data_IF_910971207451
#
_entry.id   IF_910971207451
#
_cell.length_a   1.000
_cell.length_b   1.000
_cell.length_c   1.000
_cell.angle_alpha   90.00
_cell.angle_beta   90.00
_cell.angle_gamma   90.00
#
_symmetry.space_group_name_H-M   'P 1'
#
loop_
_entity.id
_entity.type
_entity.pdbx_description
1 polymer ?
#
# COMPACT_ATOMS: atom_id res chain seq x y z
N UNK A 1 36.64 16.43 29.80
CA UNK A 1 35.91 14.77 29.87
C UNK A 1 34.53 15.41 29.37
N UNK A 2 34.45 16.23 30.44
CA UNK A 2 32.69 16.66 29.78
C UNK A 2 32.54 17.28 28.65
N UNK A 3 33.30 18.05 28.26
CA UNK A 3 32.97 18.73 27.35
C UNK A 3 33.53 17.91 25.82
N UNK A 4 34.49 17.24 26.16
CA UNK A 4 35.02 15.93 25.09
C UNK A 4 33.79 15.06 24.64
N UNK A 5 33.05 14.71 25.83
CA UNK A 5 31.91 14.02 25.23
C UNK A 5 30.95 14.32 25.15
N UNK A 6 29.94 15.88 25.20
CA UNK A 6 29.50 16.04 24.69
C UNK A 6 29.75 16.72 23.33
N UNK A 7 31.10 17.29 22.98
CA UNK A 7 30.99 17.21 21.50
C UNK A 7 31.46 15.94 20.77
N UNK A 8 31.43 14.70 21.06
CA UNK A 8 31.42 13.55 21.15
C UNK A 8 29.80 12.15 20.56
N UNK A 9 29.29 13.22 21.66
CA UNK A 9 27.80 12.43 21.87
C UNK A 9 26.79 12.71 20.18
N UNK A 10 26.94 13.87 19.47
CA UNK A 10 25.98 13.65 17.90
C UNK A 10 27.21 12.70 16.93
N UNK A 11 28.06 12.62 17.56
CA UNK A 11 29.35 11.40 16.32
C UNK A 11 28.53 10.17 16.25
N UNK A 12 28.84 10.24 17.57
CA UNK A 12 29.35 8.36 18.47
C UNK A 12 27.49 8.18 18.81
N UNK A 13 27.00 8.88 19.46
CA UNK A 13 25.11 8.42 20.11
C UNK A 13 25.77 7.91 21.26
N UNK A 14 26.11 8.31 21.88
CA UNK A 14 26.60 7.51 23.02
C UNK A 14 25.37 8.46 24.59
N UNK A 15 25.37 7.66 25.22
CA UNK A 15 24.25 7.87 26.61
C UNK A 15 25.26 8.09 27.73
N UNK A 16 26.27 8.85 27.93
CA UNK A 16 27.29 9.03 28.92
C UNK A 16 26.71 10.16 29.68
N UNK A 17 26.63 10.09 31.27
CA UNK A 17 25.64 11.49 32.02
C UNK A 17 26.25 12.75 31.40
N UNK A 18 25.34 13.56 31.63
CA UNK A 18 25.65 15.41 30.96
C UNK A 18 26.17 15.68 32.23
N UNK A 19 26.52 15.41 32.98
CA UNK A 19 27.04 16.16 34.69
C UNK A 19 27.87 15.31 35.39
N UNK A 20 28.74 16.45 35.01
CA UNK A 20 30.45 15.86 36.05
C UNK A 20 30.10 15.11 37.17
N UNK A 21 29.37 15.61 38.12
CA UNK A 21 29.14 14.69 39.31
C UNK A 21 29.22 12.93 39.05
N UNK A 22 27.89 12.63 38.22
CA UNK A 22 27.61 11.64 37.77
C UNK A 22 28.60 10.88 36.57
N UNK A 23 29.28 11.73 35.57
CA UNK A 23 30.28 11.05 34.92
C UNK A 23 31.62 10.75 35.79
N UNK A 24 32.06 11.62 36.53
CA UNK A 24 33.03 11.02 37.67
C UNK A 24 32.42 9.85 38.32
N UNK A 25 31.22 9.47 39.13
CA UNK A 25 31.07 8.45 39.47
C UNK A 25 30.97 6.93 38.81
N UNK A 26 30.77 7.17 37.52
CA UNK A 26 30.63 6.44 36.58
C UNK A 26 32.34 6.33 36.18
N UNK A 27 33.01 6.80 35.86
CA UNK A 27 34.59 6.67 35.57
C UNK A 27 34.99 6.04 37.02
N UNK A 28 34.62 6.63 37.99
CA UNK A 28 35.42 5.48 39.19
C UNK A 28 34.91 4.35 39.41
N UNK A 29 33.63 3.87 39.32
CA UNK A 29 32.95 2.08 39.23
C UNK A 29 33.19 1.97 37.77
N UNK A 30 34.01 2.25 36.31
CA UNK A 30 34.65 1.89 35.57
C UNK A 30 35.89 1.00 35.72
N UNK A 31 36.02 -0.64 35.21
CA UNK A 31 37.36 -1.33 34.99
C UNK A 31 37.32 -1.59 33.70
N UNK A 32 38.70 -1.47 32.91
CA UNK A 32 38.87 -2.07 31.85
C UNK A 32 38.17 -3.62 31.67
N UNK A 33 38.24 -4.36 32.81
CA UNK A 33 37.78 -5.83 32.71
C UNK A 33 36.34 -5.84 32.71
N UNK A 34 35.35 -4.82 32.97
CA UNK A 34 33.73 -4.78 33.16
C UNK A 34 33.38 -3.40 32.97
N UNK A 35 32.57 -3.92 31.46
CA UNK A 35 32.08 -2.75 30.92
C UNK A 35 30.34 -2.81 31.35
N UNK A 36 30.20 -3.78 32.04
CA UNK A 36 28.46 -3.64 32.63
C UNK A 36 28.31 -2.47 33.08
N UNK A 37 28.73 -1.76 34.05
CA UNK A 37 29.14 -0.36 34.86
C UNK A 37 28.35 0.61 33.23
N UNK A 38 28.85 0.77 32.09
CA UNK A 38 28.19 1.15 31.21
C UNK A 38 27.09 0.77 30.73
N UNK A 39 26.46 0.00 31.16
CA UNK A 39 24.93 -0.53 30.24
C UNK A 39 24.05 -0.25 31.64
N UNK A 40 23.28 0.73 30.71
CA UNK A 40 22.01 1.13 31.63
C UNK A 40 21.14 0.32 32.31
N UNK A 41 20.79 0.52 34.25
CA UNK A 41 20.48 -0.26 35.06
C UNK A 41 18.78 -0.71 34.45
N UNK A 42 18.09 -0.04 33.40
CA UNK A 42 16.90 0.28 32.08
C UNK A 42 17.23 -0.84 31.14
N UNK A 43 18.49 -1.53 30.85
CA UNK A 43 18.46 -2.53 29.81
C UNK A 43 18.25 -3.93 30.48
N UNK A 44 17.52 -4.68 29.82
CA UNK A 44 17.13 -5.83 30.49
C UNK A 44 16.03 -6.12 31.50
N UNK A 45 15.64 -5.16 31.97
CA UNK A 45 15.15 -4.75 33.33
C UNK A 45 13.52 -5.39 32.92
N UNK A 46 13.58 -7.13 33.61
CA UNK A 46 12.28 -7.89 33.57
C UNK A 46 11.08 -7.22 34.20
N UNK A 47 11.35 -6.60 35.12
CA UNK A 47 10.09 -5.18 35.77
C UNK A 47 9.32 -4.63 35.06
N UNK A 48 9.58 -4.80 33.87
CA UNK A 48 9.02 -3.42 33.23
C UNK A 48 8.05 -4.82 31.88
N UNK A 49 8.22 -6.28 31.82
CA UNK A 49 7.73 -7.19 31.34
C UNK A 49 6.62 -7.72 31.80
N UNK A 50 5.56 -6.58 31.58
CA UNK A 50 4.11 -6.93 32.33
C UNK A 50 3.33 -8.60 31.56
N UNK A 51 3.92 -8.95 30.65
CA UNK A 51 2.75 -9.85 30.04
C UNK A 51 3.83 -10.77 30.06
N UNK A 52 3.71 -12.42 30.48
CA UNK A 52 4.78 -13.51 30.53
C UNK A 52 4.66 -13.98 29.13
N UNK A 53 5.51 -14.85 29.16
CA UNK A 53 5.42 -15.85 27.40
C UNK A 53 4.09 -16.51 27.23
N UNK A 54 3.64 -17.34 28.38
CA UNK A 54 2.56 -18.25 28.10
C UNK A 54 1.03 -17.00 28.47
N UNK A 55 1.11 -16.07 29.25
CA UNK A 55 0.34 -15.09 29.12
C UNK A 55 -0.17 -14.88 27.84
N UNK A 56 1.06 -14.44 26.96
CA UNK A 56 1.35 -13.75 26.01
C UNK A 56 0.87 -14.97 24.51
N UNK A 57 1.05 -16.34 24.88
CA UNK A 57 0.19 -17.04 23.89
C UNK A 57 -0.83 -17.07 23.96
N UNK A 58 -1.60 -16.79 25.13
CA UNK A 58 -3.18 -16.93 25.16
C UNK A 58 -3.43 -15.56 24.70
N UNK A 59 -2.79 -14.54 25.63
CA UNK A 59 -3.52 -13.57 24.20
C UNK A 59 -3.67 -13.75 22.91
N UNK A 60 -3.01 -13.91 22.21
CA UNK A 60 -2.83 -14.09 21.31
C UNK A 60 -3.42 -15.27 20.18
N UNK A 61 -3.90 -15.98 21.01
CA UNK A 61 -5.06 -17.03 20.80
C UNK A 61 -6.28 -16.37 20.55
N UNK A 62 -6.34 -15.96 21.82
CA UNK A 62 -7.58 -14.80 21.56
C UNK A 62 -8.12 -14.21 21.03
N UNK A 63 -7.13 -13.06 20.44
CA UNK A 63 -6.90 -12.27 19.63
C UNK A 63 -7.28 -12.53 18.35
N UNK A 64 -6.67 -13.86 17.97
CA UNK A 64 -7.04 -14.96 16.66
C UNK A 64 -8.06 -15.58 16.43
N UNK A 65 -8.72 -15.65 17.46
CA UNK A 65 -10.42 -16.36 17.35
C UNK A 65 -11.15 -15.79 16.56
N UNK A 66 -11.97 -16.74 15.52
CA UNK A 66 -12.65 -16.39 14.24
C UNK A 66 -14.01 -16.43 15.44
N UNK A 67 -14.31 -17.37 16.00
CA UNK A 67 -15.57 -17.99 16.89
C UNK A 67 -15.14 -18.30 18.29
N UNK A 68 -15.36 -17.21 19.20
CA UNK A 68 -16.30 -16.50 18.92
C UNK A 68 -14.93 -14.77 18.63
N UNK A 69 -15.08 -13.79 18.55
CA UNK A 69 -14.72 -12.78 18.07
C UNK A 69 -14.85 -11.98 19.30
N UNK A 70 -13.81 -11.49 19.84
CA UNK A 70 -12.97 -11.12 21.02
C UNK A 70 -12.71 -9.45 20.64
N UNK A 71 -13.72 -8.12 21.62
CA UNK A 71 -13.35 -7.10 21.64
C UNK A 71 -11.71 -7.09 22.76
N UNK A 72 -10.75 -5.82 22.24
CA UNK A 72 -9.76 -6.01 23.08
C UNK A 72 -10.44 -5.64 24.91
N UNK A 73 -11.56 -5.30 25.25
CA UNK A 73 -12.05 -5.16 26.45
C UNK A 73 -12.17 -6.26 27.25
N UNK A 74 -12.61 -7.63 26.19
CA UNK A 74 -13.44 -8.80 26.34
C UNK A 74 -12.17 -9.73 27.01
N UNK A 75 -10.91 -9.33 25.73
CA UNK A 75 -9.62 -9.84 26.02
C UNK A 75 -9.20 -9.60 27.28
N UNK A 76 -9.18 -8.22 27.42
CA UNK A 76 -8.49 -7.49 28.63
C UNK A 76 -9.25 -8.51 30.07
N UNK A 77 -10.34 -8.37 30.20
CA UNK A 77 -11.35 -9.01 31.29
C UNK A 77 -11.10 -10.58 31.23
N UNK A 78 -10.96 -11.15 30.17
CA UNK A 78 -10.85 -12.99 30.05
C UNK A 78 -9.07 -13.26 30.78
N UNK A 79 -8.33 -12.69 30.51
CA UNK A 79 -7.10 -12.41 30.80
C UNK A 79 -6.80 -12.22 32.08
N UNK A 80 -7.51 -11.34 32.79
CA UNK A 80 -7.65 -11.33 34.22
C UNK A 80 -8.47 -12.02 35.08
N UNK A 81 -9.12 -12.44 34.51
CA UNK A 81 -10.05 -13.76 35.20
C UNK A 81 -9.56 -14.89 35.24
N UNK A 82 -8.12 -15.37 34.30
CA UNK A 82 -7.44 -16.60 34.36
C UNK A 82 -6.38 -16.49 34.82
N UNK A 83 -5.81 -15.07 34.76
CA UNK A 83 -4.62 -15.25 35.03
C UNK A 83 -3.85 -15.41 36.83
N UNK A 84 -4.71 -15.24 37.80
CA UNK A 84 -4.63 -15.91 39.16
C UNK A 84 -4.30 -17.19 38.94
N UNK A 85 -4.95 -17.74 38.54
CA UNK A 85 -5.41 -19.27 38.34
C UNK A 85 -3.80 -20.16 37.47
N UNK A 86 -2.90 -19.06 36.52
CA UNK A 86 -2.12 -19.20 35.82
C UNK A 86 -0.60 -19.40 36.27
N UNK A 87 -1.15 -18.28 37.34
CA UNK A 87 0.40 -17.23 37.91
C UNK A 87 0.75 -16.14 37.32
N UNK A 88 0.07 -15.78 36.66
CA UNK A 88 0.05 -14.85 35.50
C UNK A 88 -0.16 -13.20 36.39
N UNK A 89 0.77 -12.07 35.81
CA UNK A 89 0.52 -11.24 36.55
C UNK A 89 -0.73 -10.26 35.86
N UNK A 90 -1.65 -10.04 36.98
CA UNK A 90 -2.81 -9.23 36.35
C UNK A 90 -2.26 -7.57 35.45
N UNK A 91 -3.04 -7.42 34.35
CA UNK A 91 -2.72 -5.79 34.16
C UNK A 91 -3.87 -5.05 34.48
N UNK A 92 -3.41 -3.76 34.67
CA UNK A 92 -3.74 -2.77 35.29
C UNK A 92 -4.79 -1.90 34.55
N UNK A 93 -4.67 -2.22 33.05
CA UNK A 93 -5.54 -1.47 32.26
C UNK A 93 -5.51 -2.38 30.96
N UNK A 94 -6.82 -1.86 30.43
CA UNK A 94 -6.96 -2.02 28.84
C UNK A 94 -5.98 -1.53 27.66
N UNK A 95 -5.43 -0.23 28.37
CA UNK A 95 -4.55 0.50 27.40
C UNK A 95 -2.95 -0.25 27.54
N UNK A 96 -2.57 -1.12 28.62
CA UNK A 96 -1.37 -1.66 28.39
C UNK A 96 -1.16 -2.98 27.63
N UNK A 97 -2.69 -3.53 27.66
CA UNK A 97 -2.92 -5.03 26.82
C UNK A 97 -2.59 -4.31 25.00
N UNK A 98 -3.20 -3.29 24.79
CA UNK A 98 -3.45 -2.55 23.68
C UNK A 98 -2.18 -2.14 23.18
N UNK A 99 -0.83 -1.47 24.18
CA UNK A 99 0.19 -1.26 23.91
C UNK A 99 1.11 -2.57 23.48
N UNK A 100 1.22 -3.49 24.55
CA UNK A 100 1.94 -4.78 24.15
C UNK A 100 0.93 -5.53 22.83
N UNK A 101 -0.62 -5.54 22.27
CA UNK A 101 -0.47 -5.83 20.95
C UNK A 101 -0.14 -5.38 19.96
N UNK A 102 0.07 -4.17 19.82
CA UNK A 102 0.30 -3.27 19.11
C UNK A 102 2.46 -2.93 18.68
N UNK A 103 2.53 -3.88 20.06
CA UNK A 103 4.51 -4.00 19.45
C UNK A 103 4.94 -4.50 18.42
N UNK A 104 5.85 -4.17 17.80
CA UNK A 104 6.61 -4.74 16.83
C UNK A 104 7.15 -6.02 17.23
N UNK A 105 6.81 -6.74 18.10
CA UNK A 105 7.23 -8.26 17.92
C UNK A 105 5.95 -8.94 18.11
N UNK A 106 4.91 -8.31 18.44
CA UNK A 106 3.51 -9.10 18.59
C UNK A 106 2.47 -8.82 17.29
N UNK A 107 2.33 -7.73 17.32
CA UNK A 107 1.34 -7.30 16.26
C UNK A 107 1.30 -8.07 14.78
N UNK A 108 2.58 -8.44 14.38
CA UNK A 108 2.53 -10.00 13.34
C UNK A 108 2.23 -11.15 13.20
N UNK A 109 1.99 -11.47 14.91
CA UNK A 109 1.42 -12.98 15.27
C UNK A 109 0.26 -13.23 15.01
N UNK A 110 -0.68 -11.61 14.88
CA UNK A 110 -1.98 -11.96 15.24
C UNK A 110 -3.01 -10.99 13.96
N UNK A 111 -2.10 -9.93 13.55
CA UNK A 111 -2.45 -9.18 12.45
C UNK A 111 -3.33 -9.89 11.36
N UNK A 112 -2.82 -11.08 10.49
CA UNK A 112 -3.05 -11.58 9.16
C UNK A 112 -4.39 -12.78 9.92
N UNK A 113 -5.14 -12.86 11.05
CA UNK A 113 -6.25 -13.27 11.55
C UNK A 113 -7.31 -12.02 11.18
N UNK A 114 -6.90 -11.06 12.29
CA UNK A 114 -7.79 -9.89 11.79
C UNK A 114 -8.21 -9.35 10.56
N UNK A 115 -7.09 -9.10 9.69
CA UNK A 115 -7.41 -8.32 8.74
C UNK A 115 -7.13 -8.70 7.73
N UNK A 116 -6.68 -10.47 7.43
CA UNK A 116 -6.27 -11.34 6.67
C UNK A 116 -5.04 -11.20 5.91
N UNK A 117 -4.63 -11.64 5.56
CA UNK A 117 -3.27 -12.53 4.65
C UNK A 117 -2.44 -11.55 3.54
N UNK A 118 -3.72 -10.85 2.98
CA UNK A 118 -3.70 -9.98 1.93
C UNK A 118 -2.78 -8.62 2.39
N UNK A 119 -3.76 -7.91 3.49
CA UNK A 119 -3.38 -6.86 4.61
C UNK A 119 -2.05 -7.28 5.11
N UNK A 120 -1.58 -8.49 5.82
CA UNK A 120 -0.71 -8.86 6.58
C UNK A 120 0.73 -9.01 5.75
N UNK A 121 0.89 -9.28 4.54
CA UNK A 121 1.69 -9.28 3.21
C UNK A 121 1.80 -8.43 2.72
N UNK A 122 1.10 -6.81 2.78
CA UNK A 122 1.11 -5.47 2.30
C UNK A 122 1.68 -4.86 3.20
N UNK A 123 1.87 -5.32 4.85
CA UNK A 123 2.08 -4.00 5.99
C UNK A 123 3.89 -5.10 6.53
N UNK A 124 3.67 -6.60 6.23
CA UNK A 124 5.25 -6.68 6.81
C UNK A 124 5.86 -7.55 5.76
N UNK A 125 5.83 -7.56 4.44
CA UNK A 125 6.67 -8.04 3.27
C UNK A 125 7.46 -7.08 3.50
N UNK A 126 8.59 -7.89 3.10
CA UNK A 126 9.84 -7.08 2.51
C UNK A 126 9.53 -6.09 0.60
N UNK A 127 9.00 -4.85 0.49
CA UNK A 127 8.89 -4.40 0.02
C UNK A 127 10.03 -4.38 -0.81
N UNK A 128 10.48 -4.90 -2.21
CA UNK A 128 11.35 -4.83 -3.35
C UNK A 128 11.63 -3.49 -4.52
N UNK A 129 11.72 -2.84 -4.50
CA UNK A 129 12.46 -1.43 -5.64
C UNK A 129 11.70 -1.73 -6.60
N UNK A 130 11.00 -1.77 -7.80
CA UNK A 130 11.31 -2.17 -9.13
C UNK A 130 12.05 -1.23 -9.36
N UNK A 131 12.93 -1.87 -10.09
CA UNK A 131 13.83 -0.84 -11.08
C UNK A 131 13.63 -1.00 -12.61
N UNK A 132 13.38 0.18 -13.01
CA UNK A 132 12.43 0.48 -14.05
C UNK A 132 13.89 0.48 -15.10
N UNK A 133 12.95 0.22 -16.33
CA UNK A 133 13.73 -0.25 -17.35
C UNK A 133 14.66 1.36 -17.94
N UNK A 134 16.25 1.12 -18.48
CA UNK A 134 17.00 2.24 -18.49
C UNK A 134 16.49 3.03 -19.90
N UNK A 135 15.87 2.40 -20.69
CA UNK A 135 15.57 2.79 -22.44
C UNK A 135 13.90 3.06 -22.32
N UNK A 136 13.56 3.66 -23.54
CA UNK A 136 11.90 3.55 -23.80
C UNK A 136 11.88 2.23 -24.73
N UNK A 137 10.76 1.43 -25.20
CA UNK A 137 10.50 0.39 -25.60
C UNK A 137 10.94 -1.43 -24.70
N UNK A 138 11.83 -0.68 -23.53
CA UNK A 138 12.15 -1.84 -22.73
C UNK A 138 11.34 -2.51 -21.80
N UNK A 139 10.08 -1.98 -21.46
CA UNK A 139 9.13 -2.60 -20.84
C UNK A 139 7.64 -1.70 -21.01
N UNK A 140 6.51 -2.08 -21.22
CA UNK A 140 5.35 -1.79 -21.59
C UNK A 140 4.63 -2.06 -20.52
N UNK A 141 3.65 -1.60 -19.84
CA UNK A 141 2.42 -1.62 -19.13
C UNK A 141 1.29 -1.61 -19.74
N UNK A 142 0.45 -2.40 -19.56
CA UNK A 142 -0.98 -2.74 -20.19
C UNK A 142 -1.62 -2.42 -19.08
N UNK A 143 -2.73 -1.84 -18.20
CA UNK A 143 -3.81 -1.85 -17.41
C UNK A 143 -5.14 -0.75 -17.90
N UNK A 144 -6.40 -1.74 -17.53
CA UNK A 144 -7.42 -1.26 -17.33
C UNK A 144 -7.91 -0.32 -16.22
N UNK A 145 -9.07 0.94 -16.59
CA UNK A 145 -9.19 1.22 -15.52
C UNK A 145 -10.62 1.97 -15.78
N UNK A 146 -11.53 2.62 -14.88
CA UNK A 146 -12.68 3.27 -15.31
C UNK A 146 -12.28 4.84 -15.66
N UNK A 147 -13.31 4.71 -16.29
CA UNK A 147 -12.33 6.65 -16.90
C UNK A 147 -13.53 7.27 -16.06
N UNK A 148 -12.69 8.08 -15.13
CA UNK A 148 -13.56 8.78 -14.21
C UNK A 148 -14.37 9.96 -14.89
N UNK A 149 -15.20 10.09 -15.90
CA UNK A 149 -15.53 10.89 -16.14
C UNK A 149 -16.96 10.38 -16.91
N UNK A 150 -18.41 11.23 -16.33
CA UNK A 150 -19.65 11.00 -17.13
C UNK A 150 -19.75 11.30 -18.60
N UNK A 151 -20.64 10.55 -19.19
CA UNK A 151 -21.07 11.03 -20.46
C UNK A 151 -22.11 10.67 -20.51
N UNK A 152 -23.26 11.40 -21.77
CA UNK A 152 -24.37 11.06 -21.99
C UNK A 152 -24.50 10.34 -22.97
N UNK A 153 -25.61 9.59 -22.86
CA UNK A 153 -25.97 7.97 -23.81
C UNK A 153 -27.25 8.80 -24.80
N UNK A 154 -27.41 7.73 -25.82
CA UNK A 154 -28.49 8.45 -26.63
C UNK A 154 -29.78 8.69 -26.25
N UNK A 155 -29.56 8.24 -24.99
CA UNK A 155 -31.26 8.34 -24.31
C UNK A 155 -31.29 9.48 -23.22
N UNK A 156 -30.00 10.05 -23.09
CA UNK A 156 -29.92 10.99 -22.48
C UNK A 156 -29.66 10.97 -20.74
N UNK A 157 -29.43 9.70 -20.87
CA UNK A 157 -28.92 9.20 -19.31
C UNK A 157 -27.47 9.35 -19.30
N UNK A 158 -26.96 9.17 -18.07
CA UNK A 158 -25.82 9.92 -17.56
C UNK A 158 -24.81 8.03 -17.37
N UNK A 159 -23.94 8.24 -17.81
CA UNK A 159 -23.02 6.81 -18.09
C UNK A 159 -21.70 6.89 -17.75
N UNK A 160 -21.11 6.03 -18.05
CA UNK A 160 -19.53 5.72 -17.29
C UNK A 160 -19.22 4.44 -18.17
N UNK A 161 -18.15 4.76 -18.43
CA UNK A 161 -17.49 3.92 -19.64
C UNK A 161 -16.00 3.64 -19.07
N UNK A 162 -14.71 2.56 -19.39
CA UNK A 162 -13.82 1.79 -19.27
C UNK A 162 -12.97 2.76 -20.03
N UNK A 163 -11.50 3.00 -19.97
CA UNK A 163 -10.31 2.99 -20.73
C UNK A 163 -8.99 1.61 -20.37
N UNK A 164 -8.74 1.27 -21.18
CA UNK A 164 -7.64 0.31 -21.76
C UNK A 164 -6.29 0.63 -22.13
N UNK A 165 -5.33 1.17 -21.06
CA UNK A 165 -3.83 2.13 -21.48
C UNK A 165 -3.02 1.26 -21.54
N UNK A 166 -1.91 1.47 -22.37
CA UNK A 166 -0.14 0.85 -22.41
C UNK A 166 0.03 1.94 -22.27
N UNK A 167 1.29 1.87 -21.84
CA UNK A 167 2.36 3.37 -21.12
C UNK A 167 3.68 2.55 -21.16
N UNK A 168 4.62 2.96 -21.76
CA UNK A 168 6.04 2.99 -21.39
C UNK A 168 6.75 3.40 -20.32
N UNK A 169 7.28 1.93 -19.22
CA UNK A 169 7.66 1.92 -17.88
C UNK A 169 8.96 2.95 -18.14
N UNK A 170 9.51 3.72 -19.13
CA UNK A 170 10.61 4.02 -19.03
C UNK A 170 10.25 5.50 -18.93
N UNK A 171 9.70 5.77 -20.24
CA UNK A 171 9.37 7.38 -20.29
C UNK A 171 8.01 8.08 -19.40
N UNK A 172 7.08 6.94 -18.96
CA UNK A 172 6.35 7.18 -18.56
C UNK A 172 4.64 7.59 -19.67
N UNK A 173 5.57 7.67 -20.91
CA UNK A 173 4.56 7.86 -21.83
C UNK A 173 3.18 6.91 -22.26
N UNK A 174 1.91 7.79 -22.58
CA UNK A 174 0.55 6.98 -23.04
C UNK A 174 1.29 6.67 -23.99
N UNK A 175 0.95 5.77 -25.03
CA UNK A 175 1.89 4.95 -26.12
C UNK A 175 0.40 4.44 -26.82
N UNK A 176 -0.67 3.73 -26.01
CA UNK A 176 -2.01 3.62 -26.71
C UNK A 176 -3.06 3.26 -25.71
N UNK A 177 -4.65 3.77 -26.17
CA UNK A 177 -5.75 3.65 -25.71
C UNK A 177 -6.57 2.66 -26.25
N UNK A 178 -7.98 2.63 -25.47
CA UNK A 178 -9.34 2.34 -26.08
C UNK A 178 -9.90 2.20 -24.99
N UNK A 179 -10.91 3.01 -25.40
CA UNK A 179 -12.20 3.56 -24.40
C UNK A 179 -13.54 2.02 -24.88
N UNK A 180 -13.75 1.55 -24.04
CA UNK A 180 -14.72 0.40 -24.40
C UNK A 180 -15.64 0.44 -23.26
N UNK A 181 -17.13 -0.05 -23.24
CA UNK A 181 -17.98 0.08 -21.62
C UNK A 181 -17.62 -1.67 -21.16
N UNK A 182 -16.52 -2.26 -21.80
CA UNK A 182 -15.88 -3.34 -20.80
C UNK A 182 -14.44 -3.31 -21.00
N UNK A 183 -13.97 -3.61 -20.15
CA UNK A 183 -12.48 -4.06 -20.04
C UNK A 183 -12.11 -5.44 -20.76
N UNK A 184 -12.26 -5.93 -22.21
CA UNK A 184 -12.38 -7.01 -22.97
C UNK A 184 -10.75 -7.23 -23.64
N UNK A 185 -10.87 -8.24 -24.12
CA UNK A 185 -9.83 -8.58 -25.19
C UNK A 185 -9.64 -7.79 -26.14
N UNK A 186 -10.75 -6.85 -26.84
CA UNK A 186 -10.99 -6.35 -28.38
C UNK A 186 -10.34 -4.96 -27.69
N UNK A 187 -10.51 -4.38 -26.45
CA UNK A 187 -10.27 -3.12 -26.04
C UNK A 187 -8.72 -3.42 -25.93
N UNK A 188 -8.24 -3.85 -25.07
CA UNK A 188 -6.68 -4.66 -25.73
C UNK A 188 -5.82 -5.13 -26.39
N UNK A 189 -6.72 -4.99 -27.55
CA UNK A 189 -5.69 -5.48 -28.77
C UNK A 189 -5.96 -4.35 -29.75
N UNK A 190 -6.99 -3.14 -29.13
CA UNK A 190 -6.90 -1.68 -30.15
C UNK A 190 -6.17 -0.93 -29.21
N UNK A 191 -5.36 -1.10 -28.20
CA UNK A 191 -4.88 -0.46 -26.98
C UNK A 191 -3.56 -0.56 -27.67
N UNK A 192 -3.26 -2.08 -27.92
CA UNK A 192 -1.91 -2.66 -27.97
C UNK A 192 -1.29 -1.97 -29.20
N UNK A 193 -2.17 -2.24 -30.33
CA UNK A 193 -2.04 -1.87 -31.93
C UNK A 193 -1.82 -0.18 -31.83
N UNK A 194 -2.49 0.62 -30.89
CA UNK A 194 -1.93 2.17 -31.26
C UNK A 194 -0.84 2.42 -30.67
N UNK A 195 -0.47 1.51 -29.53
CA UNK A 195 0.59 1.88 -28.75
C UNK A 195 2.14 1.75 -29.94
N UNK A 196 1.91 0.07 -30.86
CA UNK A 196 2.80 0.16 -31.39
C UNK A 196 2.72 1.00 -32.64
N UNK A 197 1.28 1.56 -33.29
CA UNK A 197 1.50 2.80 -34.31
C UNK A 197 2.11 3.86 -33.70
N UNK A 198 1.93 4.40 -31.89
CA UNK A 198 2.42 5.54 -31.76
C UNK A 198 3.70 5.34 -31.58
N UNK A 199 4.77 4.19 -31.15
CA UNK A 199 6.29 3.89 -30.74
C UNK A 199 6.22 3.49 -31.95
N UNK A 200 6.25 3.06 -32.52
CA UNK A 200 6.82 2.49 -34.10
C UNK A 200 7.61 1.09 -33.62
N UNK A 201 8.19 0.82 -32.75
CA UNK A 201 8.49 0.08 -32.44
C UNK A 201 7.75 -1.78 -31.32
N UNK A 202 8.01 -2.27 -31.28
CA UNK A 202 7.66 -3.47 -30.03
C UNK A 202 8.20 -3.38 -28.82
N UNK A 203 7.59 -3.87 -28.01
CA UNK A 203 8.26 -3.83 -26.82
C UNK A 203 8.80 -5.20 -26.53
N UNK A 204 9.91 -4.79 -25.86
CA UNK A 204 10.83 -6.07 -25.36
C UNK A 204 9.88 -7.04 -24.73
N UNK A 205 9.34 -6.41 -23.67
CA UNK A 205 8.48 -6.78 -22.70
C UNK A 205 7.25 -5.97 -22.05
N UNK A 206 5.93 -7.05 -22.00
CA UNK A 206 4.99 -6.39 -21.45
C UNK A 206 4.64 -7.06 -20.16
N UNK A 207 4.07 -6.16 -18.95
CA UNK A 207 3.70 -6.57 -17.79
C UNK A 207 2.51 -5.99 -17.75
N UNK A 208 1.09 -6.86 -17.77
CA UNK A 208 -0.25 -6.86 -17.50
C UNK A 208 -0.96 -7.50 -16.13
N UNK A 209 -1.87 -7.45 -15.88
CA UNK A 209 -2.95 -8.25 -14.77
C UNK A 209 -3.22 -9.40 -15.34
N UNK A 210 -3.60 -10.57 -14.61
CA UNK A 210 -4.06 -11.78 -14.70
C UNK A 210 -5.62 -11.46 -15.41
N UNK A 211 -5.82 -10.43 -15.50
CA UNK A 211 -7.52 -10.24 -16.02
C UNK A 211 -7.85 -11.49 -17.03
N UNK A 212 -9.38 -11.65 -17.61
CA UNK A 212 -9.46 -12.62 -18.79
C UNK A 212 -9.38 -12.42 -19.77
N UNK A 213 -8.96 -10.75 -20.06
CA UNK A 213 -9.12 -10.51 -21.50
C UNK A 213 -7.45 -10.78 -21.76
N UNK A 214 -6.46 -10.54 -21.16
CA UNK A 214 -4.98 -11.08 -21.04
C UNK A 214 -4.85 -12.47 -21.11
N UNK A 215 -5.77 -13.44 -20.65
CA UNK A 215 -5.58 -14.92 -20.72
C UNK A 215 -5.74 -14.91 -22.40
N UNK A 216 -7.24 -14.54 -22.52
CA UNK A 216 -7.43 -14.75 -24.21
C UNK A 216 -6.79 -13.69 -25.43
N UNK A 217 -6.11 -13.11 -25.13
CA UNK A 217 -5.12 -12.83 -25.86
C UNK A 217 -3.65 -13.14 -25.99
N UNK A 218 -3.47 -13.68 -25.06
CA UNK A 218 -1.84 -14.43 -24.48
C UNK A 218 -2.29 -16.21 -25.69
N UNK A 219 -3.74 -16.56 -25.52
CA UNK A 219 -3.74 -17.48 -25.95
C UNK A 219 -4.34 -17.55 -27.16
N UNK A 220 -4.64 -16.24 -27.92
CA UNK A 220 -4.81 -15.80 -29.25
C UNK A 220 -3.15 -15.89 -29.50
N UNK A 221 -2.08 -15.58 -29.12
CA UNK A 221 -0.60 -15.60 -29.39
C UNK A 221 -0.75 -13.84 -29.94
N UNK A 222 -1.04 -12.95 -29.12
CA UNK A 222 -1.03 -11.53 -29.36
C UNK A 222 -0.22 -11.19 -28.90
N UNK A 223 0.46 -11.45 -27.73
CA UNK A 223 1.82 -11.21 -27.06
C UNK A 223 3.08 -11.67 -26.75
N UNK A 224 2.84 -12.92 -27.96
CA UNK A 224 4.21 -13.20 -28.08
C UNK A 224 4.49 -13.09 -29.38
N UNK A 225 3.80 -12.10 -30.41
CA UNK A 225 3.96 -11.54 -31.69
C UNK A 225 4.09 -9.93 -31.21
N UNK A 226 3.88 -9.63 -30.53
CA UNK A 226 3.94 -8.12 -30.13
C UNK A 226 5.35 -7.77 -29.40
N UNK A 227 6.12 -9.15 -28.79
CA UNK A 227 6.97 -8.61 -27.68
C UNK A 227 7.65 -10.04 -27.05
N UNK A 228 8.64 -10.11 -26.83
CA UNK A 228 9.53 -11.75 -26.72
C UNK A 228 9.10 -12.01 -25.09
N UNK A 229 8.57 -11.08 -24.06
CA UNK A 229 8.50 -11.50 -22.72
C UNK A 229 7.45 -11.12 -22.51
N UNK A 230 6.38 -11.75 -21.80
CA UNK A 230 4.84 -11.51 -21.28
C UNK A 230 4.73 -12.23 -20.31
N UNK A 231 4.75 -11.24 -19.34
CA UNK A 231 4.83 -11.56 -17.42
C UNK A 231 3.00 -10.73 -17.26
N UNK A 232 2.51 -11.48 -16.65
CA UNK A 232 1.56 -11.78 -15.79
C UNK A 232 2.17 -11.10 -14.30
N UNK A 233 1.31 -10.22 -13.91
CA UNK A 233 1.55 -9.62 -12.41
C UNK A 233 0.82 -10.93 -11.39
N UNK A 234 1.22 -11.08 -10.88
CA UNK A 234 0.87 -11.49 -9.43
C UNK A 234 -0.36 -10.97 -8.77
N UNK A 235 -1.69 -11.67 -8.83
CA UNK A 235 -3.06 -11.61 -7.65
C UNK A 235 -2.21 -10.01 -6.41
N UNK A 236 -2.84 -9.60 -6.51
CA UNK A 236 -2.54 -8.58 -5.64
C UNK A 236 -1.42 -7.63 -5.39
N UNK A 237 -0.66 -7.52 -6.64
CA UNK A 237 0.93 -7.53 -6.67
C UNK A 237 0.58 -5.88 -7.14
N UNK A 238 -0.32 -4.67 -7.08
CA UNK A 238 -0.45 -3.55 -8.13
C UNK A 238 0.81 -2.50 -7.49
N UNK A 239 1.37 -3.02 -6.60
CA UNK A 239 2.29 -1.57 -6.20
C UNK A 239 3.92 -2.20 -6.75
N UNK A 240 3.59 -3.12 -7.87
CA UNK A 240 4.75 -3.37 -9.14
C UNK A 240 4.86 -2.70 -9.99
N UNK A 241 3.43 -1.72 -10.52
CA UNK A 241 3.24 -1.19 -11.54
C UNK A 241 3.00 0.66 -11.40
N UNK A 242 3.99 1.14 -12.46
CA UNK A 242 4.42 2.54 -12.53
C UNK A 242 2.82 3.02 -12.78
N UNK A 243 2.05 2.11 -13.24
CA UNK A 243 0.88 2.95 -14.88
C UNK A 243 -0.22 3.54 -13.39
N UNK A 244 -0.17 3.28 -12.51
CA UNK A 244 -1.27 3.12 -11.17
C UNK A 244 -1.00 5.26 -11.07
N UNK A 245 -0.05 5.32 -10.89
CA UNK A 245 0.94 6.23 -10.74
C UNK A 245 0.55 7.58 -11.41
N UNK A 246 0.48 6.76 -12.78
CA UNK A 246 0.53 7.94 -14.26
C UNK A 246 -0.83 8.03 -14.46
N UNK A 247 -2.30 7.07 -14.11
CA UNK A 247 -3.01 7.47 -13.98
C UNK A 247 -3.91 8.01 -13.11
N UNK A 248 -2.99 8.31 -11.52
CA UNK A 248 -3.25 8.77 -10.81
C UNK A 248 -3.24 10.19 -11.24
N UNK A 249 -1.79 10.73 -11.68
CA UNK A 249 -0.91 11.94 -12.34
C UNK A 249 -2.30 12.60 -13.08
N UNK A 250 -2.78 11.66 -14.15
CA UNK A 250 -3.80 12.14 -14.83
C UNK A 250 -4.91 12.42 -14.72
N UNK A 251 -5.86 11.80 -13.74
CA UNK A 251 -7.20 12.05 -12.88
C UNK A 251 -6.65 13.19 -12.53
N UNK A 252 -6.15 13.63 -11.59
CA UNK A 252 -5.67 14.71 -10.96
C UNK A 252 -5.67 15.88 -11.50
N UNK A 253 -4.73 16.15 -12.49
CA UNK A 253 -3.97 16.97 -13.25
C UNK A 253 -4.99 17.40 -14.72
N UNK A 254 -5.57 16.66 -15.10
CA UNK A 254 -6.39 17.15 -15.97
C UNK A 254 -8.02 16.54 -16.25
N UNK A 255 -8.33 15.56 -15.58
CA UNK A 255 -9.47 14.98 -15.61
C UNK A 255 -10.76 15.56 -14.41
N UNK A 256 -9.98 15.58 -13.33
CA UNK A 256 -10.50 16.49 -12.17
C UNK A 256 -10.83 18.66 -12.59
N UNK A 257 -10.26 18.54 -13.98
CA UNK A 257 -10.85 19.98 -14.21
C UNK A 257 -11.74 19.84 -15.14
N UNK A 258 -12.38 18.62 -15.51
CA UNK A 258 -13.86 18.17 -16.99
C UNK A 258 -14.77 18.14 -16.19
N UNK A 259 -15.89 18.96 -17.05
CA UNK A 259 -17.17 18.90 -16.63
C UNK A 259 -17.48 17.29 -16.24
N UNK A 260 -18.64 16.86 -15.64
CA UNK A 260 -18.79 15.05 -15.14
C UNK A 260 -17.47 14.73 -14.65
N UNK A 261 -16.28 14.98 -13.78
CA UNK A 261 -15.42 14.19 -13.51
C UNK A 261 -16.06 13.53 -11.81
N UNK A 262 -16.20 12.32 -12.14
CA UNK A 262 -16.69 11.30 -10.99
C UNK A 262 -16.72 10.59 -9.49
N UNK A 263 -14.91 11.72 -9.70
CA UNK A 263 -14.32 11.51 -8.32
C UNK A 263 -13.55 10.26 -8.52
N UNK A 264 -12.01 10.55 -8.21
CA UNK A 264 -11.09 9.14 -7.76
C UNK A 264 -11.26 7.99 -6.76
N UNK A 265 -12.51 8.15 -6.16
CA UNK A 265 -12.82 6.70 -5.50
C UNK A 265 -13.90 7.16 -4.96
N UNK A 266 -14.97 6.07 -5.22
CA UNK A 266 -15.89 6.23 -4.27
C UNK A 266 -15.91 6.09 -2.83
N UNK A 267 -15.00 5.55 -2.45
CA UNK A 267 -14.66 5.53 -1.01
C UNK A 267 -13.60 6.92 -0.30
N UNK A 268 -13.53 7.83 -1.29
CA UNK A 268 -12.64 8.75 -1.32
C UNK A 268 -13.58 9.83 0.21
N UNK A 269 -12.90 9.88 1.22
CA UNK A 269 -13.59 10.46 2.27
C UNK A 269 -13.48 11.92 2.10
N UNK A 270 -12.74 12.69 1.16
CA UNK A 270 -12.51 14.72 0.80
C UNK A 270 -13.20 14.62 0.11
N UNK A 271 -13.69 15.69 1.01
CA UNK A 271 -14.92 16.69 0.28
C UNK A 271 -14.71 17.55 -0.65
N UNK A 272 -13.06 17.38 -1.67
CA UNK A 272 -12.84 17.82 -2.79
C UNK A 272 -12.39 16.66 -3.91
N UNK A 273 -13.19 15.51 -3.76
CA UNK A 273 -12.90 14.11 -4.48
C UNK A 273 -14.14 13.93 -4.91
N UNK A 274 -15.51 14.60 -4.19
CA UNK A 274 -17.10 14.23 -4.36
C UNK A 274 -17.10 14.88 -5.19
N UNK A 275 -17.91 14.68 -7.01
CA UNK A 275 -18.77 15.36 -7.39
C UNK A 275 -19.85 15.98 -6.67
N UNK A 276 -20.29 16.77 -7.48
CA UNK A 276 -21.46 17.20 -7.15
C UNK A 276 -22.72 17.48 -7.96
N UNK A 277 -22.65 15.45 -7.12
CA UNK A 277 -24.20 14.80 -8.01
C UNK A 277 -25.13 15.41 -8.39
N UNK A 278 -26.18 16.48 -7.46
CA UNK A 278 -26.86 17.20 -7.93
C UNK A 278 -26.73 18.35 -8.62
N UNK A 279 -25.51 18.94 -8.93
CA UNK A 279 -24.77 20.14 -10.30
C UNK A 279 -25.18 19.42 -11.17
N UNK A 280 -24.59 18.03 -11.62
CA UNK A 280 -24.02 17.45 -12.88
C UNK A 280 -25.79 16.90 -13.12
N UNK A 281 -26.43 16.33 -12.63
CA UNK A 281 -27.61 15.53 -12.76
C UNK A 281 -29.01 16.79 -13.18
N UNK A 282 -28.79 18.06 -12.99
CA UNK A 282 -29.37 19.31 -12.85
C UNK A 282 -28.99 20.33 -14.77
N UNK A 283 -27.35 19.74 -14.79
CA UNK A 283 -26.85 19.91 -16.33
C UNK A 283 -26.53 19.08 -17.03
N UNK A 284 -27.24 17.65 -17.31
CA UNK A 284 -26.86 16.62 -17.80
C UNK A 284 -26.71 16.41 -19.57
N UNK A 285 -27.63 17.92 -19.81
CA UNK A 285 -27.72 17.82 -20.99
C UNK A 285 -26.03 18.77 -21.35
N UNK A 286 -25.14 18.77 -20.58
CA UNK A 286 -23.77 19.60 -20.83
C UNK A 286 -22.69 18.56 -20.85
N UNK A 287 -23.45 17.43 -20.53
CA UNK A 287 -22.21 16.02 -20.32
C UNK A 287 -21.76 15.76 -22.12
N UNK A 288 -20.77 15.16 -22.42
CA UNK A 288 -20.40 15.22 -23.86
C UNK A 288 -21.17 13.75 -24.02
N UNK A 289 -21.31 13.51 -25.11
CA UNK A 289 -21.59 12.60 -25.67
C UNK A 289 -20.55 11.41 -25.77
N UNK A 290 -20.61 10.40 -25.93
CA UNK A 290 -19.67 8.95 -26.12
C UNK A 290 -18.35 9.68 -27.05
N UNK A 291 -18.57 9.79 -28.09
CA UNK A 291 -17.79 10.37 -29.55
C UNK A 291 -16.83 11.17 -28.99
N UNK A 292 -17.61 12.71 -28.13
CA UNK A 292 -17.01 13.72 -28.11
C UNK A 292 -15.87 13.43 -27.04
N UNK A 293 -16.31 12.57 -26.01
CA UNK A 293 -15.31 12.19 -24.83
C UNK A 293 -14.46 11.55 -25.45
N UNK A 294 -14.44 10.66 -26.08
CA UNK A 294 -13.26 10.11 -27.25
C UNK A 294 -12.66 11.28 -27.81
N UNK A 295 -13.31 12.07 -28.10
CA UNK A 295 -12.09 12.95 -28.81
C UNK A 295 -11.52 13.70 -27.82
N UNK A 296 -11.60 14.10 -27.01
CA UNK A 296 -11.27 14.68 -25.52
C UNK A 296 -10.53 13.99 -24.82
N UNK A 297 -10.49 12.63 -25.15
CA UNK A 297 -9.41 12.13 -24.23
C UNK A 297 -8.02 11.99 -25.23
#
# INVERSE_FOLDING_TARGET
LLVTSEEWRPVYGHSLPGSVGRLKALINKFRPDNYGVLVSGKYGNSNTLKIEEDGGRYLVALKRSRVPVYTDMEIFEEYNRVAPERGWKPLKSPRSLREWFNSPRVEPLWYDAVYGEMKAHQRYDRKHRTILPGRRDSLWYGDGTKLNLYYRDENGNKCTTSVYEVVDAYSEVLLGYYISDNEDYIAQYHAFRMAIQTSRHKPYEIVCDNQGGHKKNAALGLFSKISRIHRPTAPYNGESKTIENIFYRFQSQVLKKRFGFTGQNITAKRDTSRPNLEFINANIDSLPTLEELKEQY
#
